data_IF_532032481169
#
_entry.id   IF_532032481169
#
_cell.length_a   1.000
_cell.length_b   1.000
_cell.length_c   1.000
_cell.angle_alpha   90.00
_cell.angle_beta   90.00
_cell.angle_gamma   90.00
#
_symmetry.space_group_name_H-M   'P 1'
#
loop_
_entity.id
_entity.type
_entity.pdbx_description
1 polymer ?
#
# COMPACT_ATOMS: atom_id res chain seq x y z
N UNK A 1 2.79 -96.81 -19.94
CA UNK A 1 3.30 -95.98 -20.95
C UNK A 1 1.68 -95.23 -21.96
N UNK A 2 1.88 -93.90 -21.90
CA UNK A 2 1.19 -92.86 -22.44
C UNK A 2 0.11 -92.35 -22.32
N UNK A 3 -0.05 -90.89 -21.71
CA UNK A 3 -0.67 -89.65 -22.15
C UNK A 3 -1.77 -89.82 -22.66
N UNK A 4 -2.94 -88.98 -21.18
CA UNK A 4 -4.02 -87.91 -21.66
C UNK A 4 -3.79 -86.70 -20.53
N UNK A 5 -3.09 -85.77 -21.27
CA UNK A 5 -3.57 -84.65 -20.26
C UNK A 5 -3.88 -82.94 -21.54
N UNK A 6 -4.67 -82.64 -21.48
CA UNK A 6 -4.90 -80.96 -21.58
C UNK A 6 -5.94 -81.05 -22.07
N UNK A 7 -6.46 -79.95 -21.98
CA UNK A 7 -7.87 -78.90 -22.26
C UNK A 7 -8.54 -78.46 -21.03
N UNK A 8 -8.43 -78.26 -20.02
CA UNK A 8 -8.83 -76.61 -18.74
C UNK A 8 -8.20 -75.62 -19.06
N UNK A 9 -7.09 -75.05 -19.85
CA UNK A 9 -6.17 -74.16 -20.00
C UNK A 9 -6.82 -72.95 -20.96
N UNK A 10 -7.89 -73.49 -21.56
CA UNK A 10 -8.40 -72.56 -22.77
C UNK A 10 -9.13 -71.53 -22.70
N UNK A 11 -10.58 -72.16 -21.44
CA UNK A 11 -12.01 -71.69 -21.68
C UNK A 11 -11.26 -70.19 -20.01
N UNK A 12 -11.10 -70.14 -19.44
CA UNK A 12 -10.69 -69.16 -18.18
C UNK A 12 -9.68 -67.80 -18.76
N UNK A 13 -8.89 -68.13 -19.77
CA UNK A 13 -8.23 -67.01 -20.75
C UNK A 13 -9.12 -66.29 -21.28
N UNK A 14 -10.44 -66.70 -22.42
CA UNK A 14 -10.74 -66.34 -23.09
C UNK A 14 -12.27 -65.24 -22.56
N UNK A 15 -12.62 -65.89 -21.30
CA UNK A 15 -13.37 -64.97 -20.33
C UNK A 15 -12.88 -63.57 -19.61
N UNK A 16 -11.41 -63.99 -19.51
CA UNK A 16 -10.96 -62.46 -19.05
C UNK A 16 -10.41 -61.54 -20.15
N UNK A 17 -10.20 -61.71 -21.26
CA UNK A 17 -9.96 -61.48 -21.80
C UNK A 17 -11.15 -60.38 -22.62
N UNK A 18 -11.94 -61.16 -22.57
CA UNK A 18 -13.68 -60.37 -23.04
C UNK A 18 -13.91 -59.49 -22.31
N UNK A 19 -13.57 -59.88 -20.87
CA UNK A 19 -14.12 -58.72 -19.82
C UNK A 19 -13.09 -57.26 -19.96
N UNK A 20 -11.98 -57.45 -20.39
CA UNK A 20 -11.05 -56.57 -20.05
C UNK A 20 -11.17 -55.37 -21.86
N UNK A 21 -11.69 -56.35 -22.90
CA UNK A 21 -12.57 -55.69 -23.66
C UNK A 21 -13.28 -54.89 -24.01
N UNK A 22 -14.53 -55.50 -22.83
CA UNK A 22 -15.79 -54.55 -22.60
C UNK A 22 -15.52 -53.02 -22.08
N UNK A 23 -14.64 -53.41 -20.74
CA UNK A 23 -14.04 -52.41 -20.03
C UNK A 23 -13.22 -51.46 -20.89
N UNK A 24 -12.62 -51.75 -21.76
CA UNK A 24 -11.54 -51.26 -22.87
C UNK A 24 -12.61 -50.01 -23.68
N UNK A 25 -14.03 -50.92 -23.98
CA UNK A 25 -15.14 -50.32 -25.13
C UNK A 25 -15.55 -49.41 -23.85
N UNK A 26 -16.05 -49.53 -23.11
CA UNK A 26 -17.27 -48.38 -22.34
C UNK A 26 -16.15 -47.23 -21.69
N UNK A 27 -14.37 -47.47 -21.41
CA UNK A 27 -13.93 -45.86 -21.09
C UNK A 27 -13.60 -45.34 -22.16
N UNK A 28 -14.16 -45.94 -23.83
CA UNK A 28 -13.78 -45.06 -25.32
C UNK A 28 -15.14 -44.36 -24.87
N UNK A 29 -16.12 -45.23 -24.58
CA UNK A 29 -17.74 -44.49 -25.03
C UNK A 29 -17.42 -43.43 -24.28
N UNK A 30 -17.02 -43.46 -22.41
CA UNK A 30 -17.39 -42.47 -21.67
C UNK A 30 -15.81 -41.01 -22.15
N UNK A 31 -15.13 -41.30 -23.20
CA UNK A 31 -14.32 -40.26 -23.31
C UNK A 31 -14.58 -39.89 -24.55
N UNK A 32 -15.25 -40.47 -25.41
CA UNK A 32 -15.76 -39.64 -26.76
C UNK A 32 -17.06 -38.81 -26.49
N UNK A 33 -17.62 -39.17 -25.15
CA UNK A 33 -19.07 -38.59 -24.68
C UNK A 33 -18.35 -37.35 -24.01
N UNK A 34 -17.65 -37.16 -23.51
CA UNK A 34 -17.23 -36.36 -22.35
C UNK A 34 -16.64 -35.30 -23.85
N UNK A 35 -15.72 -35.96 -24.84
CA UNK A 35 -15.26 -34.49 -26.22
C UNK A 35 -16.78 -34.23 -26.59
N UNK A 36 -17.75 -35.09 -27.09
CA UNK A 36 -18.94 -34.30 -27.21
C UNK A 36 -18.91 -33.35 -26.75
N UNK A 37 -19.60 -33.61 -25.47
CA UNK A 37 -20.04 -32.50 -24.95
C UNK A 37 -19.18 -31.08 -24.47
N UNK A 38 -17.88 -31.54 -24.52
CA UNK A 38 -16.52 -30.56 -24.58
C UNK A 38 -17.14 -29.80 -25.88
N UNK A 39 -16.64 -30.09 -27.08
CA UNK A 39 -17.11 -29.99 -28.47
C UNK A 39 -18.50 -28.81 -28.28
N UNK A 40 -19.88 -29.68 -27.80
CA UNK A 40 -20.98 -28.69 -27.40
C UNK A 40 -20.83 -27.52 -27.26
N UNK A 41 -20.06 -27.57 -25.41
CA UNK A 41 -20.24 -26.59 -24.74
C UNK A 41 -19.14 -25.58 -25.37
N UNK A 42 -18.25 -25.64 -26.27
CA UNK A 42 -17.62 -25.05 -26.73
C UNK A 42 -18.08 -24.13 -28.23
N UNK A 43 -19.06 -25.00 -28.88
CA UNK A 43 -19.82 -24.48 -30.15
C UNK A 43 -20.73 -23.47 -29.52
N UNK A 44 -21.48 -23.38 -28.45
CA UNK A 44 -22.26 -22.61 -27.84
C UNK A 44 -21.58 -21.45 -26.98
N UNK A 45 -20.54 -21.86 -26.56
CA UNK A 45 -19.46 -20.42 -26.41
C UNK A 45 -18.93 -19.79 -27.36
N UNK A 46 -18.73 -20.88 -28.62
CA UNK A 46 -18.36 -20.09 -29.50
C UNK A 46 -19.66 -18.73 -30.15
N UNK A 47 -20.82 -19.61 -29.73
CA UNK A 47 -22.13 -18.83 -30.65
C UNK A 47 -22.37 -17.09 -29.94
N UNK A 48 -22.59 -17.50 -28.40
CA UNK A 48 -22.27 -16.66 -27.40
C UNK A 48 -20.99 -15.17 -28.39
N UNK A 49 -19.69 -15.75 -28.15
CA UNK A 49 -19.06 -14.66 -28.81
C UNK A 49 -19.30 -13.95 -30.14
N UNK A 50 -19.84 -14.57 -30.97
CA UNK A 50 -20.38 -14.07 -32.03
C UNK A 50 -21.44 -13.36 -32.37
N UNK A 51 -22.54 -13.77 -31.27
CA UNK A 51 -23.80 -12.46 -31.13
C UNK A 51 -22.93 -11.17 -29.99
N UNK A 52 -22.11 -11.61 -29.24
CA UNK A 52 -21.50 -10.60 -28.66
C UNK A 52 -20.92 -9.43 -29.43
N UNK A 53 -20.21 -10.15 -30.43
CA UNK A 53 -19.17 -9.05 -31.73
C UNK A 53 -20.55 -9.05 -32.63
N UNK A 54 -21.67 -8.85 -32.96
CA UNK A 54 -22.36 -8.36 -33.87
C UNK A 54 -23.38 -7.48 -33.19
N UNK A 55 -23.39 -7.20 -32.32
CA UNK A 55 -24.00 -6.21 -30.96
C UNK A 55 -23.56 -4.94 -31.08
N UNK A 56 -21.49 -5.71 -30.92
CA UNK A 56 -21.41 -4.35 -30.80
C UNK A 56 -20.88 -3.47 -32.43
N UNK A 57 -20.80 -4.49 -33.87
CA UNK A 57 -20.39 -4.23 -34.86
C UNK A 57 -21.52 -3.39 -35.38
N UNK A 58 -23.00 -3.05 -34.83
CA UNK A 58 -24.39 -2.12 -34.98
C UNK A 58 -23.89 -0.49 -34.03
N UNK A 59 -23.20 -0.76 -33.52
CA UNK A 59 -23.13 0.74 -32.55
C UNK A 59 -22.19 1.37 -32.95
N UNK A 60 -21.34 1.19 -33.52
CA UNK A 60 -19.76 1.97 -33.87
C UNK A 60 -19.58 2.07 -35.48
N UNK A 61 -19.52 2.99 -36.26
CA UNK A 61 -19.19 3.95 -37.22
C UNK A 61 -18.04 4.72 -37.00
N UNK A 62 -17.17 4.87 -37.60
CA UNK A 62 -16.03 5.78 -37.56
C UNK A 62 -15.63 6.01 -35.94
N UNK A 63 -13.65 5.56 -36.11
CA UNK A 63 -12.59 6.28 -36.62
C UNK A 63 -11.76 5.34 -37.15
N UNK A 64 -10.91 5.72 -37.61
CA UNK A 64 -9.46 4.38 -38.25
C UNK A 64 -8.50 4.85 -37.41
N UNK A 65 -7.78 3.50 -36.42
CA UNK A 65 -6.91 2.59 -36.45
C UNK A 65 -5.50 3.95 -35.93
N UNK A 66 -4.53 3.32 -35.13
CA UNK A 66 -3.44 3.11 -35.10
C UNK A 66 -2.89 2.36 -34.06
N UNK A 67 -2.19 1.24 -34.03
CA UNK A 67 -1.67 -0.05 -33.21
C UNK A 67 -0.92 0.57 -32.39
N UNK A 68 -1.25 -0.33 -31.40
CA UNK A 68 -0.94 0.44 -29.91
C UNK A 68 -0.12 -1.07 -29.08
N UNK A 69 0.83 -1.15 -28.50
CA UNK A 69 2.06 -1.81 -27.59
C UNK A 69 1.25 -2.38 -26.26
N UNK A 70 1.51 -3.47 -26.10
CA UNK A 70 0.68 -3.87 -25.02
C UNK A 70 1.22 -3.60 -23.05
N UNK A 71 1.49 -2.60 -23.21
CA UNK A 71 2.04 -1.94 -21.76
C UNK A 71 0.71 -0.85 -21.19
N UNK A 72 -0.39 -0.96 -21.90
CA UNK A 72 -1.13 0.23 -21.43
C UNK A 72 -2.71 -0.27 -20.30
N UNK A 73 -2.39 -1.23 -20.15
CA UNK A 73 -3.96 -2.02 -19.73
C UNK A 73 -3.40 -2.15 -18.13
N UNK A 74 -3.05 -1.27 -17.13
CA UNK A 74 -2.76 -0.70 -16.07
C UNK A 74 -3.80 0.34 -15.61
N UNK A 75 -3.65 1.18 -16.68
CA UNK A 75 -4.33 2.59 -16.38
C UNK A 75 -5.88 3.46 -17.29
N UNK A 76 -6.27 2.31 -17.22
CA UNK A 76 -8.02 2.25 -17.83
C UNK A 76 -8.92 1.26 -16.91
N UNK A 77 -8.91 1.19 -15.70
CA UNK A 77 -10.50 1.10 -14.35
C UNK A 77 -10.39 2.29 -13.29
N UNK A 78 -9.94 3.38 -13.95
CA UNK A 78 -10.29 4.43 -12.78
C UNK A 78 -12.00 4.68 -13.87
N UNK A 79 -12.62 4.48 -13.40
CA UNK A 79 -14.15 5.94 -13.92
C UNK A 79 -14.21 6.65 -12.86
N UNK A 80 -13.56 7.85 -13.49
CA UNK A 80 -14.01 9.06 -12.68
C UNK A 80 -14.98 8.95 -11.90
N UNK A 81 -15.17 8.69 -10.84
CA UNK A 81 -16.22 9.32 -10.30
C UNK A 81 -16.55 10.68 -10.07
N UNK A 82 -17.69 10.79 -11.02
CA UNK A 82 -18.44 12.31 -10.86
C UNK A 82 -18.40 12.87 -9.14
N UNK A 83 -17.61 13.91 -9.24
CA UNK A 83 -18.05 14.73 -7.81
C UNK A 83 -19.33 15.39 -8.22
N UNK A 84 -20.30 14.55 -6.96
CA UNK A 84 -21.45 15.52 -6.28
C UNK A 84 -20.69 16.14 -5.23
N UNK A 85 -20.50 16.95 -5.53
CA UNK A 85 -20.97 17.91 -4.34
C UNK A 85 -21.89 17.64 -3.61
N UNK A 86 -22.31 17.29 -3.13
CA UNK A 86 -23.42 16.85 -2.30
C UNK A 86 -23.35 19.03 -1.36
N UNK A 87 -24.30 20.12 -1.83
CA UNK A 87 -24.39 21.25 -1.75
C UNK A 87 -25.51 20.78 -0.22
N UNK A 88 -24.90 21.34 1.00
CA UNK A 88 -25.60 20.57 2.16
C UNK A 88 -26.44 21.82 1.97
N UNK A 89 -27.09 22.86 1.77
CA UNK A 89 -27.34 24.39 1.92
C UNK A 89 -28.09 24.28 2.97
N UNK A 90 -27.94 25.29 4.58
CA UNK A 90 -28.79 25.39 5.39
C UNK A 90 -29.20 23.96 6.27
N UNK A 91 -28.64 23.50 7.10
CA UNK A 91 -28.79 22.84 8.30
C UNK A 91 -29.14 24.37 9.49
N UNK A 92 -30.16 24.54 9.59
CA UNK A 92 -31.16 25.12 11.03
C UNK A 92 -30.43 24.63 12.03
N UNK A 93 -29.62 26.01 12.41
CA UNK A 93 -29.02 25.81 14.10
C UNK A 93 -29.91 25.23 15.67
N UNK A 94 -30.03 23.82 15.60
CA UNK A 94 -30.46 23.41 16.74
C UNK A 94 -30.14 24.28 17.79
N UNK A 95 -31.18 24.66 18.75
CA UNK A 95 -30.71 25.01 19.91
C UNK A 95 -29.93 24.71 21.15
N UNK A 96 -28.90 25.18 21.56
CA UNK A 96 -28.07 24.21 22.97
C UNK A 96 -29.30 24.73 23.71
N UNK A 97 -29.70 23.64 23.79
CA UNK A 97 -29.91 22.72 25.81
C UNK A 97 -28.83 21.76 26.61
N UNK A 98 -28.61 22.89 27.72
CA UNK A 98 -27.10 22.41 28.64
C UNK A 98 -27.39 20.57 29.03
N UNK A 99 -26.45 20.34 29.10
CA UNK A 99 -26.49 18.82 29.61
C UNK A 99 -25.80 18.10 28.60
N UNK A 100 -24.61 18.27 28.69
CA UNK A 100 -23.14 17.20 28.33
C UNK A 100 -23.75 15.79 28.72
N UNK A 101 -24.61 14.84 28.14
CA UNK A 101 -24.56 13.50 28.64
C UNK A 101 -22.79 13.04 28.19
N UNK A 102 -21.82 13.18 29.32
CA UNK A 102 -20.68 11.81 29.15
C UNK A 102 -21.08 11.17 28.04
N UNK A 103 -20.42 10.76 26.54
CA UNK A 103 -20.72 10.04 25.91
C UNK A 103 -19.55 8.79 26.15
N UNK A 104 -20.06 7.63 27.11
CA UNK A 104 -18.99 6.65 27.71
C UNK A 104 -17.96 6.28 26.56
N UNK A 105 -16.84 6.18 26.64
CA UNK A 105 -15.69 5.94 25.40
C UNK A 105 -16.08 4.56 25.13
N UNK A 106 -15.54 4.45 23.77
CA UNK A 106 -15.81 3.30 22.85
C UNK A 106 -15.45 2.32 23.37
N UNK A 107 -15.68 0.72 23.70
CA UNK A 107 -15.18 -0.20 23.60
C UNK A 107 -14.06 -0.50 21.98
N UNK A 108 -13.04 -1.07 22.83
CA UNK A 108 -11.97 -1.24 21.74
C UNK A 108 -12.14 -2.86 21.31
N UNK A 109 -12.86 -3.76 20.41
CA UNK A 109 -12.26 -5.09 20.65
C UNK A 109 -11.20 -5.41 19.59
N UNK A 110 -10.06 -5.75 20.21
CA UNK A 110 -8.87 -6.30 19.54
C UNK A 110 -9.13 -7.63 18.54
N UNK A 111 -9.35 -7.47 17.04
CA UNK A 111 -9.49 -8.60 16.04
C UNK A 111 -8.72 -8.94 15.98
N UNK A 112 -8.28 -10.62 15.91
CA UNK A 112 -7.63 -11.49 14.90
C UNK A 112 -8.17 -12.72 13.82
N UNK A 113 -9.07 -12.47 13.54
CA UNK A 113 -9.56 -12.95 12.20
C UNK A 113 -9.38 -12.66 10.98
N UNK A 114 -9.19 -13.10 10.02
CA UNK A 114 -9.10 -12.80 8.85
C UNK A 114 -10.48 -11.66 8.29
N UNK A 115 -10.30 -11.08 7.73
CA UNK A 115 -10.77 -9.95 7.28
C UNK A 115 -10.63 -9.43 6.16
N UNK A 116 -11.77 -9.77 5.16
CA UNK A 116 -12.72 -9.33 3.39
C UNK A 116 -13.53 -8.41 3.61
N UNK A 117 -14.09 -7.80 4.81
CA UNK A 117 -14.71 -6.38 4.74
C UNK A 117 -14.08 -5.74 6.10
N UNK A 118 -13.56 -4.20 5.51
CA UNK A 118 -13.22 -3.55 6.37
C UNK A 118 -12.68 -2.26 5.80
N UNK A 119 -12.12 -1.58 6.89
CA UNK A 119 -11.80 -0.09 6.44
C UNK A 119 -10.33 -0.12 7.10
N UNK A 120 -9.46 0.33 6.16
CA UNK A 120 -7.88 0.54 6.40
C UNK A 120 -8.00 1.96 6.16
N UNK A 121 -7.42 2.79 7.41
CA UNK A 121 -7.34 4.37 7.69
C UNK A 121 -6.10 4.80 8.61
N UNK A 122 -6.20 5.74 8.23
CA UNK A 122 -4.63 6.36 8.70
C UNK A 122 -4.47 7.67 8.94
N UNK A 123 -3.84 8.39 9.78
CA UNK A 123 -4.01 9.94 10.09
C UNK A 123 -2.52 9.92 9.81
N UNK A 124 -2.70 11.67 9.45
CA UNK A 124 -1.44 12.65 9.66
C UNK A 124 -1.89 13.50 10.92
N UNK A 125 -1.01 13.50 11.97
CA UNK A 125 -1.25 15.16 12.82
C UNK A 125 0.17 15.92 13.01
N UNK A 126 -0.18 17.07 13.76
CA UNK A 126 0.43 17.89 14.75
C UNK A 126 1.54 17.48 15.38
N UNK A 127 1.87 16.15 16.15
CA UNK A 127 2.19 15.69 17.03
C UNK A 127 1.52 14.55 17.26
N UNK A 128 2.33 13.84 18.44
CA UNK A 128 2.22 12.56 19.24
C UNK A 128 1.11 12.11 20.16
N UNK A 129 0.29 13.03 20.54
CA UNK A 129 -0.40 12.99 21.79
C UNK A 129 -1.49 13.66 21.60
N UNK A 130 -2.77 12.88 21.41
CA UNK A 130 -4.33 13.79 20.98
C UNK A 130 -5.02 14.53 22.14
N UNK A 131 -4.13 14.23 23.32
CA UNK A 131 -4.24 16.02 23.74
C UNK A 131 -4.03 17.30 23.64
N UNK A 132 -2.85 17.20 22.69
CA UNK A 132 -2.24 18.36 22.64
C UNK A 132 -1.98 18.50 21.25
N UNK A 133 -2.24 17.89 20.19
CA UNK A 133 -2.06 17.61 18.78
C UNK A 133 -3.00 17.20 18.12
N UNK A 134 -3.15 17.82 16.76
CA UNK A 134 -4.40 17.47 16.12
C UNK A 134 -4.16 16.95 14.92
N UNK A 135 -5.32 16.52 14.40
CA UNK A 135 -5.13 15.96 13.05
C UNK A 135 -5.02 16.82 12.16
N UNK A 136 -4.54 16.45 10.87
CA UNK A 136 -4.12 17.44 9.83
C UNK A 136 -4.56 16.50 8.44
N UNK A 137 -4.31 15.27 8.38
CA UNK A 137 -4.98 14.83 7.29
C UNK A 137 -5.89 13.37 7.95
N UNK A 138 -6.82 12.77 7.24
CA UNK A 138 -7.55 11.49 7.34
C UNK A 138 -7.71 10.89 6.34
N UNK A 139 -7.06 9.71 6.00
CA UNK A 139 -7.27 9.02 4.59
C UNK A 139 -7.72 7.63 5.38
N UNK A 140 -8.40 6.94 4.75
CA UNK A 140 -9.11 5.53 4.19
C UNK A 140 -9.53 5.14 2.96
N UNK A 141 -9.15 3.62 2.86
CA UNK A 141 -9.94 2.90 1.86
C UNK A 141 -10.72 1.58 2.33
N UNK A 142 -11.86 1.57 1.81
CA UNK A 142 -13.03 0.43 1.86
C UNK A 142 -12.89 -0.58 0.94
N UNK A 143 -12.81 -1.62 1.37
CA UNK A 143 -12.95 -2.86 1.27
C UNK A 143 -14.27 -3.52 1.81
N UNK A 144 -14.61 -4.23 0.38
CA UNK A 144 -15.40 -5.22 0.41
C UNK A 144 -15.52 -6.35 -0.19
N UNK A 145 -15.53 -7.51 -0.03
CA UNK A 145 -15.27 -8.76 -0.87
C UNK A 145 -13.66 -8.59 -1.33
N UNK A 146 -12.74 -8.28 -0.69
CA UNK A 146 -11.25 -8.13 -0.82
C UNK A 146 -11.08 -7.05 -2.08
N UNK A 147 -12.30 -6.72 -2.50
CA UNK A 147 -12.23 -5.35 -3.37
C UNK A 147 -12.32 -4.08 -2.78
N UNK A 148 -11.07 -2.81 -3.52
CA UNK A 148 -11.70 -1.73 -2.75
C UNK A 148 -12.69 -1.48 -3.56
N UNK A 149 -13.71 -0.88 -2.79
CA UNK A 149 -15.02 -0.49 -3.62
C UNK A 149 -15.27 1.11 -3.37
N UNK A 150 -14.27 1.81 -2.06
CA UNK A 150 -14.58 3.37 -2.25
C UNK A 150 -12.74 3.91 -1.00
N UNK A 151 -12.72 5.08 -1.43
CA UNK A 151 -11.52 5.45 -0.51
C UNK A 151 -11.75 7.07 -0.25
N UNK A 152 -11.61 7.54 0.96
CA UNK A 152 -12.12 8.93 1.69
C UNK A 152 -10.57 9.65 1.63
N UNK A 153 -10.25 10.69 1.30
CA UNK A 153 -9.47 11.81 2.11
C UNK A 153 -9.61 12.99 1.83
N UNK A 154 -9.35 13.86 3.50
CA UNK A 154 -9.37 15.02 3.63
C UNK A 154 -8.26 15.51 4.53
N UNK A 155 -8.08 16.46 4.14
CA UNK A 155 -7.07 17.60 5.08
C UNK A 155 -7.93 17.77 6.08
N UNK A 156 -7.20 18.75 7.26
CA UNK A 156 -8.06 18.98 8.43
C UNK A 156 -7.52 20.27 8.54
N UNK A 157 -7.85 21.50 9.09
CA UNK A 157 -7.60 22.56 9.39
C UNK A 157 -7.21 22.97 11.27
N UNK A 158 -6.06 22.80 11.54
CA UNK A 158 -6.04 22.89 12.73
C UNK A 158 -5.97 24.22 13.30
N UNK A 159 -6.42 24.08 14.67
CA UNK A 159 -6.02 25.52 15.42
C UNK A 159 -5.49 25.90 15.76
N UNK A 160 -4.03 25.25 16.08
CA UNK A 160 -2.96 25.54 16.17
C UNK A 160 -2.02 25.59 14.44
N UNK A 161 -1.08 26.61 15.02
CA UNK A 161 0.12 26.51 13.57
C UNK A 161 1.09 25.29 13.74
N UNK A 162 0.58 24.36 12.66
CA UNK A 162 1.80 22.88 11.94
C UNK A 162 2.90 23.59 12.61
N UNK A 163 3.99 22.54 13.20
CA UNK A 163 5.18 22.81 13.60
C UNK A 163 5.86 22.31 12.73
N UNK A 164 7.20 23.11 12.28
CA UNK A 164 7.62 23.09 11.35
C UNK A 164 8.59 21.46 11.16
N UNK A 165 8.92 21.05 12.25
CA UNK A 165 8.95 19.51 11.52
C UNK A 165 8.01 18.47 11.44
N UNK A 166 7.24 18.84 12.03
CA UNK A 166 5.73 18.13 11.11
C UNK A 166 5.55 18.43 9.28
N UNK A 167 5.89 19.33 9.32
CA UNK A 167 5.65 20.09 7.80
C UNK A 167 6.40 19.68 6.67
N UNK A 168 8.02 19.43 7.85
CA UNK A 168 9.09 18.73 6.84
C UNK A 168 8.91 17.23 6.97
N UNK A 169 8.38 16.50 7.59
CA UNK A 169 7.64 14.97 7.59
C UNK A 169 6.88 15.11 6.71
N UNK A 170 5.83 15.44 6.84
CA UNK A 170 4.46 15.15 6.03
C UNK A 170 4.29 15.71 5.02
N UNK A 171 4.94 17.17 4.90
CA UNK A 171 4.84 17.86 3.39
C UNK A 171 3.65 18.69 3.53
N UNK A 172 2.95 18.48 5.00
CA UNK A 172 1.12 19.62 5.17
C UNK A 172 1.60 20.77 5.84
N UNK A 173 1.58 21.66 5.15
CA UNK A 173 1.61 23.52 6.06
C UNK A 173 0.55 23.89 5.80
N UNK A 174 0.31 25.31 6.98
CA UNK A 174 -0.48 25.61 7.42
C UNK A 174 -1.29 26.12 5.77
N UNK A 175 -0.43 26.50 4.87
CA UNK A 175 -1.18 27.24 3.67
C UNK A 175 -1.60 25.93 2.55
N UNK A 176 -1.30 24.42 3.03
CA UNK A 176 -1.74 23.59 2.64
C UNK A 176 -3.24 23.22 3.13
N UNK A 177 -3.86 23.43 4.58
CA UNK A 177 -4.85 23.38 5.06
C UNK A 177 -5.47 24.10 5.33
N UNK A 178 -5.30 25.49 5.01
CA UNK A 178 -5.46 26.97 5.41
C UNK A 178 -7.02 26.98 5.12
N UNK A 179 -8.09 26.39 3.87
CA UNK A 179 -9.30 25.90 3.33
C UNK A 179 -10.04 24.76 3.41
N UNK A 180 -9.26 23.96 4.49
CA UNK A 180 -9.60 22.62 4.71
C UNK A 180 -11.14 22.66 5.63
N UNK A 181 -11.64 21.43 5.74
CA UNK A 181 -12.91 21.41 6.83
C UNK A 181 -12.49 21.04 8.30
N UNK A 182 -12.79 21.65 9.04
CA UNK A 182 -12.97 21.45 10.24
C UNK A 182 -12.65 19.89 11.18
N UNK A 183 -11.58 19.58 11.67
CA UNK A 183 -11.84 18.23 12.36
C UNK A 183 -12.97 17.59 12.40
N UNK A 184 -14.07 18.43 13.25
CA UNK A 184 -15.37 17.69 13.28
C UNK A 184 -15.72 17.37 12.10
N UNK A 185 -15.90 17.97 10.96
CA UNK A 185 -16.28 17.80 9.90
C UNK A 185 -15.98 16.51 9.45
N UNK A 186 -14.78 16.42 9.42
CA UNK A 186 -13.79 15.63 8.64
C UNK A 186 -14.48 14.29 9.43
N UNK A 187 -14.28 14.29 11.04
CA UNK A 187 -14.66 13.02 11.83
C UNK A 187 -15.85 12.27 11.74
N UNK A 188 -16.99 13.15 11.17
CA UNK A 188 -18.23 12.87 10.84
C UNK A 188 -18.66 12.39 9.58
N UNK A 189 -18.17 12.66 8.57
CA UNK A 189 -17.72 12.32 7.02
C UNK A 189 -17.07 11.10 7.21
N UNK A 190 -16.08 10.66 8.16
CA UNK A 190 -15.66 9.43 8.31
C UNK A 190 -16.85 8.26 9.22
N UNK A 191 -17.25 9.07 9.90
CA UNK A 191 -18.56 8.43 10.70
C UNK A 191 -19.29 7.69 9.68
N UNK A 192 -19.74 8.56 8.61
CA UNK A 192 -20.90 7.73 7.30
C UNK A 192 -20.18 6.75 6.69
N UNK A 193 -18.96 7.40 6.33
CA UNK A 193 -17.88 6.31 5.66
C UNK A 193 -17.60 4.67 6.20
N UNK A 194 -17.10 4.96 7.44
CA UNK A 194 -16.67 3.77 7.79
C UNK A 194 -18.33 2.72 7.80
N UNK A 195 -19.32 3.13 8.08
CA UNK A 195 -20.16 1.79 7.87
C UNK A 195 -20.65 0.91 9.07
N UNK A 196 -19.60 1.31 10.31
CA UNK A 196 -19.50 -0.11 11.39
C UNK A 196 -18.53 -0.75 10.93
N UNK A 197 -18.13 -1.36 9.74
CA UNK A 197 -16.70 -1.95 9.18
C UNK A 197 -15.78 -2.25 10.30
N UNK A 198 -14.78 -3.24 10.93
CA UNK A 198 -13.83 -3.21 11.40
C UNK A 198 -12.58 -2.22 10.66
N UNK A 199 -11.70 -1.15 11.65
CA UNK A 199 -11.18 -1.06 10.74
C UNK A 199 -9.98 -1.37 11.21
N UNK A 200 -8.64 -1.16 10.23
CA UNK A 200 -7.63 -1.80 9.94
C UNK A 200 -6.37 -0.77 9.75
N UNK A 201 -5.57 -0.73 10.53
CA UNK A 201 -4.39 0.07 10.54
C UNK A 201 -2.96 -0.75 11.46
N UNK A 202 -1.90 0.17 11.08
CA UNK A 202 -0.23 -0.37 11.63
C UNK A 202 -0.21 0.57 13.20
N UNK A 203 -0.44 0.16 14.16
CA UNK A 203 -0.30 0.70 15.66
C UNK A 203 -1.59 1.41 15.60
N UNK A 204 -2.54 1.33 15.17
CA UNK A 204 -4.16 2.29 15.08
C UNK A 204 -4.44 2.27 16.69
N UNK A 205 -4.29 1.11 16.81
CA UNK A 205 -4.76 0.68 18.67
C UNK A 205 -4.14 1.96 19.97
N UNK A 206 -2.96 2.46 19.40
CA UNK A 206 -1.91 3.10 20.16
C UNK A 206 -2.05 4.82 19.67
N UNK A 207 -2.53 4.65 18.27
CA UNK A 207 -2.14 6.02 17.94
C UNK A 207 -3.55 6.54 17.45
N UNK A 208 -4.02 5.91 16.39
CA UNK A 208 -4.59 6.95 15.57
C UNK A 208 -6.28 6.76 16.22
N UNK A 209 -6.66 5.79 16.50
CA UNK A 209 -8.31 5.42 17.85
C UNK A 209 -7.95 6.31 18.52
N UNK A 210 -6.79 6.47 19.73
CA UNK A 210 -7.24 7.73 20.08
C UNK A 210 -7.26 8.91 20.03
N UNK A 211 -7.13 9.76 18.43
CA UNK A 211 -7.07 10.70 17.94
C UNK A 211 -8.52 11.16 17.36
N UNK A 212 -8.66 9.79 17.01
CA UNK A 212 -10.53 9.86 16.42
C UNK A 212 -11.41 9.76 17.28
N UNK A 213 -11.49 9.22 18.34
CA UNK A 213 -12.00 8.87 20.24
C UNK A 213 -12.07 10.47 20.34
N UNK A 214 -10.62 11.50 20.61
CA UNK A 214 -10.57 12.66 21.58
C UNK A 214 -11.04 13.71 20.66
N UNK A 215 -11.38 13.52 19.17
CA UNK A 215 -12.31 14.70 18.32
C UNK A 215 -13.32 13.98 17.85
N UNK A 216 -14.06 13.25 18.79
CA UNK A 216 -15.66 12.87 18.95
C UNK A 216 -15.54 11.99 17.67
N UNK A 217 -15.20 11.03 17.72
CA UNK A 217 -15.59 9.55 16.94
C UNK A 217 -16.15 8.42 17.84
N UNK A 218 -17.49 8.96 18.27
CA UNK A 218 -18.57 8.49 19.62
C UNK A 218 -19.21 7.33 19.43
N UNK A 219 -18.51 6.33 18.52
CA UNK A 219 -19.43 5.20 18.50
C UNK A 219 -19.29 4.31 19.57
N UNK A 220 -20.38 3.20 19.62
CA UNK A 220 -20.13 2.10 20.95
C UNK A 220 -19.25 1.38 20.56
N UNK A 221 -19.02 0.58 19.98
CA UNK A 221 -17.95 -0.07 19.90
C UNK A 221 -16.80 -0.12 18.84
N UNK A 222 -15.25 -0.45 18.37
CA UNK A 222 -14.70 0.08 17.45
C UNK A 222 -14.14 -1.88 17.60
N UNK A 223 -14.26 -2.59 16.76
CA UNK A 223 -13.91 -3.45 16.29
C UNK A 223 -12.49 -3.17 15.25
N UNK A 224 -11.61 -3.01 16.03
CA UNK A 224 -9.88 -2.92 15.37
C UNK A 224 -9.07 -3.70 15.02
N UNK A 225 -8.36 -3.89 14.02
CA UNK A 225 -7.32 -4.68 13.56
C UNK A 225 -6.13 -4.40 13.53
N UNK A 226 -4.94 -4.56 14.17
CA UNK A 226 -3.63 -3.63 14.29
C UNK A 226 -2.79 -4.68 13.50
N UNK A 227 -2.48 -4.19 12.29
CA UNK A 227 -1.18 -4.99 11.46
C UNK A 227 -0.04 -5.14 12.45
N UNK A 228 0.47 -3.83 12.99
CA UNK A 228 2.02 -3.80 13.59
C UNK A 228 1.87 -5.10 14.49
N UNK A 229 0.83 -5.64 15.16
CA UNK A 229 0.24 -6.44 15.93
C UNK A 229 0.02 -7.83 15.61
N UNK A 230 -0.56 -7.96 14.44
CA UNK A 230 -0.42 -8.86 13.35
C UNK A 230 0.87 -9.76 13.03
N UNK A 231 1.83 -8.42 12.47
CA UNK A 231 3.20 -8.52 12.06
C UNK A 231 4.01 -9.48 13.05
N UNK A 232 3.90 -9.01 14.18
CA UNK A 232 4.53 -9.84 15.48
C UNK A 232 4.99 -11.15 15.68
N UNK A 233 2.58 -11.42 15.12
CA UNK A 233 2.83 -13.08 15.23
C UNK A 233 3.44 -13.79 13.80
N UNK A 234 4.15 -13.25 13.31
CA UNK A 234 4.85 -13.76 11.79
C UNK A 234 6.02 -14.18 12.00
N UNK A 235 6.45 -15.07 11.27
CA UNK A 235 7.96 -15.36 11.30
C UNK A 235 8.61 -14.90 10.00
N UNK A 236 9.18 -13.36 10.15
CA UNK A 236 10.01 -12.61 9.52
C UNK A 236 11.74 -12.86 10.02
N UNK A 237 12.53 -12.58 9.07
CA UNK A 237 13.98 -12.42 9.59
C UNK A 237 14.31 -12.00 10.24
N UNK A 238 15.50 -12.90 10.58
CA UNK A 238 16.18 -12.11 11.96
C UNK A 238 17.22 -10.34 11.24
N UNK A 239 17.20 -10.78 10.63
CA UNK A 239 17.78 -9.22 9.85
C UNK A 239 16.77 -8.42 10.45
N UNK A 240 15.76 -8.41 9.95
CA UNK A 240 14.72 -7.00 10.64
C UNK A 240 14.74 -6.34 11.59
N UNK A 241 15.62 -5.51 11.49
CA UNK A 241 15.82 -4.00 12.98
C UNK A 241 13.88 -4.19 13.44
N UNK A 242 13.39 -3.86 12.87
CA UNK A 242 11.76 -4.08 13.13
C UNK A 242 10.68 -3.61 12.07
N UNK A 243 9.69 -4.16 13.37
CA UNK A 243 7.96 -4.23 12.12
C UNK A 243 7.51 -2.95 11.77
N UNK A 244 8.22 -1.49 11.88
CA UNK A 244 7.25 -0.76 11.17
C UNK A 244 6.70 -0.33 9.71
N UNK A 245 5.85 0.30 9.74
CA UNK A 245 5.42 0.20 8.48
C UNK A 245 6.67 0.71 6.85
N UNK A 246 7.44 1.26 7.01
CA UNK A 246 8.72 1.70 6.10
C UNK A 246 9.09 0.76 6.36
N UNK A 247 9.59 -0.15 7.13
CA UNK A 247 10.13 -1.32 6.99
C UNK A 247 9.74 -2.77 6.44
N UNK A 248 8.35 -3.04 6.58
CA UNK A 248 7.79 -3.79 5.79
C UNK A 248 7.27 -3.46 4.45
N UNK A 249 7.26 -2.27 3.80
CA UNK A 249 6.64 -1.49 2.69
C UNK A 249 8.16 -1.89 1.97
N UNK A 250 9.62 -1.41 2.49
CA UNK A 250 10.77 -2.33 1.74
C UNK A 250 10.38 -3.48 1.92
N UNK A 251 11.10 -4.30 2.75
CA UNK A 251 10.79 -5.72 2.65
C UNK A 251 9.62 -6.25 1.59
N UNK A 252 8.34 -5.84 1.41
CA UNK A 252 6.89 -6.27 0.64
C UNK A 252 7.46 -5.31 -0.77
N UNK A 253 8.59 -4.66 -0.90
CA UNK A 253 8.55 -3.65 -2.22
C UNK A 253 7.74 -2.90 -2.88
N UNK A 254 6.88 -2.66 -1.48
CA UNK A 254 5.56 -1.71 -2.04
C UNK A 254 5.97 0.01 -2.22
N UNK A 255 6.01 0.31 -3.72
CA UNK A 255 6.56 1.86 -4.27
C UNK A 255 5.29 2.95 -3.96
N UNK A 256 5.50 3.56 -3.05
CA UNK A 256 4.53 4.61 -2.98
C UNK A 256 5.33 5.86 -1.96
N UNK A 257 4.69 6.92 -1.98
CA UNK A 257 5.69 7.94 -0.82
C UNK A 257 4.67 7.36 0.91
N UNK A 258 5.83 8.14 1.18
CA UNK A 258 5.78 7.99 2.85
C UNK A 258 5.42 9.04 3.44
N UNK A 259 4.22 8.95 4.69
CA UNK A 259 4.22 10.27 5.50
C UNK A 259 2.82 11.09 4.79
N UNK A 260 1.94 10.31 4.04
CA UNK A 260 0.43 11.03 3.59
C UNK A 260 -0.06 9.93 3.60
N UNK A 261 -1.33 9.93 4.25
CA UNK A 261 -2.02 9.22 4.88
C UNK A 261 -2.69 8.24 4.01
N UNK A 262 -3.13 8.93 2.50
CA UNK A 262 -3.03 7.86 1.70
C UNK A 262 -2.51 6.92 0.98
N UNK A 263 -1.21 7.28 0.87
CA UNK A 263 -0.30 6.15 0.14
C UNK A 263 0.20 5.43 1.09
N UNK A 264 0.31 5.84 2.70
CA UNK A 264 -0.07 4.86 3.70
C UNK A 264 -0.90 4.14 4.14
N UNK A 265 -2.26 4.36 3.69
CA UNK A 265 -3.24 3.71 3.88
C UNK A 265 -3.39 2.68 2.63
N UNK A 266 -2.71 2.73 1.51
CA UNK A 266 -2.46 1.84 0.08
C UNK A 266 -1.15 0.86 0.43
N UNK A 267 -0.22 1.17 1.60
CA UNK A 267 0.80 0.64 1.95
C UNK A 267 0.48 -0.32 3.03
N UNK A 268 -0.54 -0.58 4.00
CA UNK A 268 -1.06 -0.76 5.11
C UNK A 268 -1.99 -2.16 4.42
N UNK A 269 -3.42 -1.81 3.34
CA UNK A 269 -3.65 -2.38 3.07
C UNK A 269 -3.23 -3.46 1.94
N UNK A 270 -1.93 -3.53 1.72
CA UNK A 270 -1.09 -4.43 0.81
C UNK A 270 -0.49 -5.34 1.90
N UNK A 271 0.06 -4.69 3.14
CA UNK A 271 0.76 -5.44 4.46
C UNK A 271 -0.54 -6.07 4.85
N UNK A 272 -1.30 -5.79 5.08
CA UNK A 272 -2.51 -6.58 6.02
C UNK A 272 -2.72 -7.74 4.93
N UNK A 273 -2.93 -7.71 3.73
CA UNK A 273 -3.59 -9.13 2.44
C UNK A 273 -2.32 -9.71 2.84
N UNK A 274 -1.05 -9.45 2.88
CA UNK A 274 -0.16 -10.37 3.01
C UNK A 274 -0.04 -11.01 4.07
N UNK A 275 -0.26 -10.38 5.13
CA UNK A 275 0.14 -10.78 6.36
C UNK A 275 -1.39 -11.69 6.61
N UNK A 276 -2.22 -11.27 6.59
CA UNK A 276 -3.46 -12.28 6.33
C UNK A 276 -2.93 -13.18 5.36
N UNK A 277 -2.79 -13.68 4.38
CA UNK A 277 -2.74 -14.82 3.60
C UNK A 277 -1.32 -15.08 3.83
N UNK A 278 -0.69 -14.93 4.57
CA UNK A 278 0.65 -15.94 5.12
C UNK A 278 1.68 -15.82 3.95
N UNK A 279 1.68 -14.66 3.05
CA UNK A 279 3.02 -14.21 1.53
C UNK A 279 3.89 -13.27 2.47
N UNK A 280 4.55 -13.86 3.07
CA UNK A 280 5.81 -13.21 3.90
C UNK A 280 6.81 -12.90 3.16
N UNK A 281 6.52 -13.39 1.41
CA UNK A 281 8.01 -13.35 1.06
C UNK A 281 8.02 -12.06 0.27
N UNK A 282 9.54 -11.70 0.45
CA UNK A 282 10.41 -10.64 0.60
C UNK A 282 10.26 -10.24 -1.13
N UNK A 283 10.14 -9.07 -1.60
CA UNK A 283 10.21 -8.81 -2.49
C UNK A 283 11.74 -8.77 -3.38
N UNK A 284 12.40 -9.52 -3.73
CA UNK A 284 13.84 -9.44 -4.37
C UNK A 284 13.41 -8.42 -5.21
N UNK A 285 14.08 -7.60 -5.20
CA UNK A 285 15.03 -6.56 -6.08
C UNK A 285 14.75 -7.38 -7.53
N UNK A 286 13.34 -6.76 -8.73
CA UNK A 286 13.56 -7.20 -10.17
C UNK A 286 15.20 -6.20 -10.07
N UNK A 287 16.28 -6.91 -11.27
CA UNK A 287 16.94 -6.05 -11.53
C UNK A 287 16.17 -4.91 -12.43
N UNK A 288 15.79 -4.04 -12.08
CA UNK A 288 15.10 -3.22 -12.79
C UNK A 288 16.54 -2.38 -13.21
N UNK A 289 16.38 -2.22 -14.57
CA UNK A 289 17.87 -1.44 -15.13
C UNK A 289 17.87 -0.18 -14.86
N UNK A 290 17.56 0.21 -13.85
CA UNK A 290 17.68 1.83 -13.26
C UNK A 290 19.07 2.14 -13.66
N UNK A 291 19.32 3.18 -14.60
CA UNK A 291 20.72 3.86 -14.71
C UNK A 291 21.65 3.85 -13.48
N UNK A 292 22.80 2.99 -13.10
CA UNK A 292 23.35 3.10 -12.39
C UNK A 292 24.52 4.08 -12.40
N UNK A 293 23.67 5.82 -12.51
CA UNK A 293 24.57 6.89 -12.51
C UNK A 293 25.00 7.25 -11.44
N UNK A 294 24.57 6.62 -9.81
CA UNK A 294 25.55 7.00 -9.15
C UNK A 294 26.77 5.76 -8.44
N UNK A 295 26.99 4.87 -8.96
CA UNK A 295 27.92 3.71 -9.28
C UNK A 295 29.17 4.15 -8.02
N UNK A 296 29.58 3.90 -7.50
CA UNK A 296 31.13 3.71 -6.68
C UNK A 296 30.88 5.50 -6.03
N UNK A 297 30.00 5.77 -6.03
CA UNK A 297 29.86 7.38 -5.58
C UNK A 297 29.33 6.90 -3.91
N UNK A 298 29.93 7.80 -2.87
CA UNK A 298 29.26 7.41 -1.45
C UNK A 298 28.51 8.84 -0.84
N UNK A 299 27.70 8.73 -0.59
CA UNK A 299 26.75 9.48 0.43
C UNK A 299 26.55 9.76 1.69
N UNK A 300 26.71 10.69 2.52
CA UNK A 300 25.39 11.22 3.99
C UNK A 300 24.99 11.70 3.46
N UNK A 301 23.58 11.93 4.61
CA UNK A 301 22.54 12.41 4.45
C UNK A 301 22.37 13.82 5.56
N UNK A 302 22.03 14.77 5.77
CA UNK A 302 21.76 15.76 6.53
C UNK A 302 20.74 16.55 6.72
N UNK A 303 20.16 17.03 7.70
CA UNK A 303 18.93 17.94 7.51
C UNK A 303 17.70 17.61 7.48
N UNK A 304 16.46 18.10 7.63
CA UNK A 304 15.02 17.69 7.01
C UNK A 304 14.89 18.24 5.43
N UNK A 305 13.95 17.26 4.96
CA UNK A 305 13.51 17.72 3.48
C UNK A 305 12.35 17.53 3.30
N UNK A 306 11.88 18.12 2.63
CA UNK A 306 9.52 18.58 2.61
C UNK A 306 9.02 17.68 2.20
N UNK A 307 8.33 16.79 3.03
CA UNK A 307 7.74 15.67 2.54
C UNK A 307 8.48 14.06 2.01
N UNK A 308 9.49 14.47 2.37
CA UNK A 308 10.83 13.16 1.73
C UNK A 308 11.40 12.74 3.11
N UNK A 309 11.37 11.54 3.30
CA UNK A 309 12.03 10.98 4.38
C UNK A 309 13.32 10.93 3.70
N UNK A 310 14.80 10.87 5.03
CA UNK A 310 16.23 10.52 4.43
C UNK A 310 16.15 9.11 3.99
N UNK A 311 14.98 8.35 4.41
CA UNK A 311 15.40 6.69 3.99
C UNK A 311 14.79 6.49 2.86
N UNK A 312 13.78 7.76 2.19
CA UNK A 312 13.62 7.29 0.71
C UNK A 312 14.51 8.10 -0.13
N UNK A 313 15.13 8.89 -0.02
CA UNK A 313 15.99 9.37 -0.55
C UNK A 313 17.37 8.45 -0.35
N UNK A 314 17.79 7.79 0.49
CA UNK A 314 18.52 6.79 0.77
C UNK A 314 18.63 5.88 -0.19
N UNK A 315 17.48 5.32 -0.02
CA UNK A 315 16.65 4.36 -1.14
C UNK A 315 16.98 4.28 -2.54
N UNK A 316 16.22 6.02 -2.98
CA UNK A 316 16.69 6.23 -4.37
C UNK A 316 18.42 6.11 -4.91
N UNK A 317 19.28 6.70 -4.04
CA UNK A 317 20.59 6.89 -3.96
C UNK A 317 20.84 5.25 -4.36
N UNK A 318 21.05 4.24 -3.39
CA UNK A 318 20.73 2.71 -3.51
C UNK A 318 20.71 2.21 -4.68
N UNK A 319 19.33 2.70 -4.89
CA UNK A 319 18.97 2.23 -6.29
C UNK A 319 19.60 2.57 -7.77
N UNK A 320 20.60 3.71 -7.72
CA UNK A 320 20.96 4.35 -8.96
C UNK A 320 22.71 3.87 -8.65
N UNK A 321 22.95 2.43 -7.50
CA UNK A 321 24.61 1.97 -7.28
C UNK A 321 25.41 3.10 -6.50
N UNK A 322 24.45 4.33 -5.25
CA UNK A 322 25.41 4.61 -4.50
C UNK A 322 24.82 4.17 -3.35
N UNK A 323 26.06 4.66 -2.40
CA UNK A 323 26.14 3.78 -1.14
C UNK A 323 26.12 5.03 -0.63
N UNK A 324 24.99 4.54 0.85
CA UNK A 324 24.46 5.65 1.93
C UNK A 324 25.19 5.34 2.73
N UNK A 325 26.07 6.76 3.85
CA UNK A 325 27.24 6.16 5.25
C UNK A 325 26.24 7.28 6.12
N UNK A 326 26.03 6.39 7.51
CA UNK A 326 26.27 7.30 8.70
C UNK A 326 27.08 8.62 8.71
N UNK A 327 28.19 8.32 9.44
CA UNK A 327 29.10 9.29 9.23
C UNK A 327 29.91 9.79 8.00
N UNK A 328 30.18 11.46 7.98
CA UNK A 328 30.66 11.99 6.93
C UNK A 328 32.67 11.76 6.98
N UNK A 329 32.99 11.39 6.30
CA UNK A 329 34.49 10.92 6.09
C UNK A 329 35.26 11.31 4.94
N UNK A 330 36.74 11.25 5.17
CA UNK A 330 37.15 11.31 3.98
C UNK A 330 37.00 10.74 2.55
N UNK A 331 37.01 9.55 2.48
CA UNK A 331 35.63 8.84 1.31
C UNK A 331 34.69 9.38 1.26
N UNK A 332 33.83 10.30 1.89
CA UNK A 332 32.40 10.71 1.53
C UNK A 332 32.39 11.58 0.09
N UNK A 333 32.26 10.86 -0.56
CA UNK A 333 31.61 12.25 -2.01
C UNK A 333 30.78 13.18 -2.14
N UNK A 334 29.67 12.75 -1.62
CA UNK A 334 28.34 13.68 -1.10
C UNK A 334 27.94 13.62 0.18
N UNK A 335 27.93 15.21 0.36
CA UNK A 335 26.26 15.11 1.81
C UNK A 335 25.56 15.90 0.92
N UNK A 336 24.16 15.40 1.17
CA UNK A 336 23.41 15.73 0.66
C UNK A 336 22.72 16.79 1.88
N UNK A 337 22.36 17.54 1.94
CA UNK A 337 22.09 18.96 2.66
C UNK A 337 20.65 19.12 2.81
N UNK A 338 20.14 19.09 3.67
CA UNK A 338 18.79 19.50 3.99
C UNK A 338 18.53 20.75 5.01
N UNK A 339 17.00 21.18 5.17
CA UNK A 339 17.41 22.39 6.18
C UNK A 339 17.55 21.90 7.85
N UNK A 340 18.22 22.14 8.49
CA UNK A 340 18.63 22.09 9.64
C UNK A 340 17.52 22.63 10.90
N UNK A 341 16.65 21.99 11.36
CA UNK A 341 15.53 22.43 12.29
C UNK A 341 16.27 21.42 13.79
N UNK A 342 17.16 20.90 13.68
CA UNK A 342 16.98 19.90 14.93
C UNK A 342 17.56 20.64 16.07
N UNK A 343 16.80 20.60 17.30
CA UNK A 343 17.46 21.44 18.35
C UNK A 343 18.71 20.81 19.13
N UNK A 344 19.62 20.04 18.20
CA UNK A 344 21.02 19.16 18.81
C UNK A 344 22.10 20.03 17.74
N UNK A 345 22.07 20.79 17.17
CA UNK A 345 22.34 21.53 16.03
C UNK A 345 23.67 22.16 16.81
N UNK A 346 25.19 22.11 16.71
CA UNK A 346 26.70 22.08 17.46
C UNK A 346 27.18 23.08 17.95
N UNK A 347 26.43 24.13 16.88
CA UNK A 347 26.52 25.80 16.79
C UNK A 347 25.39 26.77 16.62
N UNK A 348 24.34 25.89 17.04
CA UNK A 348 22.91 26.18 16.68
C UNK A 348 22.82 26.75 15.42
N UNK A 349 23.29 26.34 14.37
CA UNK A 349 23.08 26.47 12.98
C UNK A 349 23.68 25.15 12.06
N UNK A 350 24.35 24.03 12.40
CA UNK A 350 25.33 23.13 11.26
C UNK A 350 24.89 22.22 12.68
N UNK A 351 24.82 21.15 11.76
CA UNK A 351 24.66 19.73 11.76
C UNK A 351 26.50 19.17 12.32
N UNK A 352 26.25 18.23 13.01
CA UNK A 352 27.97 17.45 13.19
C UNK A 352 28.00 17.02 12.10
N UNK A 353 27.75 16.96 10.60
CA UNK A 353 28.40 16.52 9.38
C UNK A 353 28.27 17.87 8.63
N UNK A 354 28.02 18.81 8.62
CA UNK A 354 28.55 20.26 7.80
C UNK A 354 29.30 20.65 8.33
N UNK A 355 29.52 20.31 9.61
CA UNK A 355 30.90 20.79 10.04
C UNK A 355 32.34 19.86 9.61
N UNK A 356 31.85 18.13 9.44
CA UNK A 356 32.75 17.34 9.08
C UNK A 356 33.04 16.97 7.91
N UNK A 357 32.13 18.12 6.45
CA UNK A 357 32.17 18.14 5.52
C UNK A 357 33.12 19.50 5.69
N UNK A 358 32.61 20.14 5.81
CA UNK A 358 33.80 21.54 6.21
C UNK A 358 35.26 21.38 6.71
N UNK A 359 35.42 20.83 7.68
CA UNK A 359 36.65 20.40 7.82
C UNK A 359 37.78 19.41 6.87
N UNK A 360 36.86 18.45 6.38
CA UNK A 360 37.37 18.06 5.12
C UNK A 360 38.12 18.71 4.30
N UNK A 361 36.52 19.72 3.27
CA UNK A 361 37.05 20.63 2.54
C UNK A 361 38.11 21.70 2.77
N UNK A 362 38.53 22.02 4.31
CA UNK A 362 39.41 22.85 4.47
C UNK A 362 40.85 22.34 4.15
N UNK A 363 41.27 20.79 4.90
CA UNK A 363 42.39 19.87 4.42
C UNK A 363 42.26 19.69 3.03
N UNK A 364 41.98 20.40 1.58
CA UNK A 364 41.90 19.92 0.56
C UNK A 364 40.97 18.20 -0.21
N UNK A 365 39.85 18.12 0.67
CA UNK A 365 38.87 17.04 0.37
C UNK A 365 38.37 17.37 -1.13
N UNK A 366 37.22 16.34 -1.69
CA UNK A 366 36.77 16.55 -2.66
C UNK A 366 35.17 17.04 -2.11
N UNK A 367 34.95 16.78 -0.97
CA UNK A 367 33.39 16.06 -0.66
C UNK A 367 32.62 17.59 -1.27
N UNK A 368 31.51 17.37 -1.60
CA UNK A 368 30.60 18.22 -2.53
C UNK A 368 29.65 17.89 -1.18
N UNK A 369 28.80 19.23 -0.99
CA UNK A 369 27.50 19.50 -0.48
C UNK A 369 26.62 19.77 -1.26
N UNK A 370 25.67 19.18 -1.50
CA UNK A 370 24.82 19.51 -2.57
C UNK A 370 23.53 19.23 -1.93
N UNK A 371 22.17 20.28 -2.80
CA UNK A 371 20.86 20.06 -2.28
C UNK A 371 20.38 18.68 -2.56
N UNK A 372 18.78 18.68 -2.07
CA UNK A 372 18.26 17.62 -2.96
C UNK A 372 17.35 17.61 -4.57
N UNK A 373 17.83 19.05 -4.77
CA UNK A 373 17.17 19.06 -6.39
C UNK A 373 18.72 19.14 -7.40
N UNK A 374 20.01 18.66 -6.61
CA UNK A 374 20.93 18.56 -7.34
C UNK A 374 21.03 16.91 -7.39
N UNK A 375 20.62 16.46 -5.95
CA UNK A 375 20.76 14.82 -6.49
C UNK A 375 19.71 14.45 -7.42
N UNK A 376 18.89 15.20 -7.44
CA UNK A 376 17.09 15.13 -8.30
C UNK A 376 18.27 14.66 -9.41
N UNK A 377 18.93 15.63 -10.54
CA UNK A 377 19.49 16.09 -11.41
C UNK A 377 20.31 14.87 -11.76
N UNK A 378 21.25 14.79 -10.67
CA UNK A 378 22.15 13.10 -10.89
C UNK A 378 21.40 12.31 -11.09
N UNK A 379 20.11 11.73 -10.51
CA UNK A 379 19.87 11.01 -10.93
C UNK A 379 18.90 10.65 -12.17
N UNK A 380 18.31 12.04 -12.34
CA UNK A 380 17.70 11.80 -13.95
C UNK A 380 18.91 12.06 -15.25
N UNK A 381 20.17 11.43 -15.18
CA UNK A 381 21.45 11.84 -15.52
C UNK A 381 21.28 13.60 -16.58
N UNK A 382 20.57 14.58 -16.07
CA UNK A 382 20.81 15.80 -16.57
C UNK A 382 21.86 16.72 -15.77
#
# INVERSE_FOLDING_TARGET
>A
MSSKGSNKLGCLGTVLLGAVLIFAIQYWFVVLFIAVVGIGLWLIFKKGQKVEKAKTAKTGSKQKTNVVNRDALIKKTVVPAQRTSLDFGNIAQVPKTAGALETAKPVIHKLRRKLYDFVVFDIETTGLSPNRSEIIQLSAIKVKKDEVVDWFDSYVHPTESIPTSIVYLTGISDETVKDAPSVKTVINNFKLFFEGLPLVGHNIIKFDLPFLIANGFDVTSIDALDTWRLARGKDFPTEMDNLKLPTLKHYFGIKNASHNSLADCKTNLIVYQKLRDDDLQPVTPEKCSIPQSLSGLRFSITGEFIGIPREDIADSIRAHGGRVTGPVSRVTDYLIDGKQIAPTLIDGYHSKKEIDAAKIQAVGGKIKVISLSDLKSMLSGR
#
